data_IF_385062697966
#
_entry.id   IF_385062697966
#
_cell.length_a   1.000
_cell.length_b   1.000
_cell.length_c   1.000
_cell.angle_alpha   90.00
_cell.angle_beta   90.00
_cell.angle_gamma   90.00
#
_symmetry.space_group_name_H-M   'P 1'
#
loop_
_entity.id
_entity.type
_entity.pdbx_description
1 polymer ?
#
# COMPACT_ATOMS: atom_id res chain seq x y z
N UNK A 1 -8.76 14.22 10.70
CA UNK A 1 -8.03 13.34 9.83
C UNK A 1 -6.98 12.88 10.31
N UNK A 2 -7.26 11.49 10.23
CA UNK A 2 -6.42 9.85 10.69
C UNK A 2 -5.58 9.54 9.79
N UNK A 3 -4.32 10.61 10.09
CA UNK A 3 -3.24 9.81 9.04
C UNK A 3 -2.77 8.53 9.78
N UNK A 4 -2.63 7.11 8.58
CA UNK A 4 -2.37 6.45 8.37
C UNK A 4 -1.42 6.26 8.94
N UNK A 5 -0.97 5.39 10.17
CA UNK A 5 0.36 4.74 11.02
C UNK A 5 1.25 4.81 10.00
N UNK A 6 2.32 5.67 10.54
CA UNK A 6 3.24 5.39 9.07
C UNK A 6 4.13 3.89 9.45
N UNK A 7 3.79 3.21 8.29
CA UNK A 7 4.06 2.04 7.80
C UNK A 7 5.72 2.15 7.70
N UNK A 8 6.57 1.76 8.73
CA UNK A 8 7.70 1.55 8.53
C UNK A 8 8.49 0.21 8.04
N UNK A 9 8.10 0.73 6.53
CA UNK A 9 8.72 -0.53 5.84
C UNK A 9 10.24 -0.80 6.03
N UNK A 10 11.15 -1.70 5.98
CA UNK A 10 12.36 -2.22 5.78
C UNK A 10 13.11 -1.83 4.10
N UNK A 11 13.92 -1.55 4.02
CA UNK A 11 14.79 -1.49 2.51
C UNK A 11 14.32 -2.72 1.65
N UNK A 12 14.15 -3.71 2.31
CA UNK A 12 13.99 -5.00 1.31
C UNK A 12 12.65 -4.84 1.44
N UNK A 13 12.03 -5.26 2.44
CA UNK A 13 10.15 -5.22 2.38
C UNK A 13 10.15 -3.98 1.01
N UNK A 14 10.07 -3.12 1.28
CA UNK A 14 9.78 -1.88 -0.09
C UNK A 14 10.17 -2.38 -1.45
N UNK A 15 11.58 -2.62 -1.39
CA UNK A 15 12.20 -3.35 -2.73
C UNK A 15 11.24 -4.23 -3.46
N UNK A 16 10.49 -5.45 -2.04
CA UNK A 16 10.00 -6.10 -2.75
C UNK A 16 8.63 -6.01 -3.18
N UNK A 17 7.91 -5.10 -2.35
CA UNK A 17 6.67 -4.30 -2.75
C UNK A 17 6.77 -3.73 -4.49
N UNK A 18 7.64 -3.29 -4.48
CA UNK A 18 7.93 -2.27 -5.70
C UNK A 18 8.49 -3.26 -7.13
N UNK A 19 9.19 -4.36 -6.73
CA UNK A 19 9.23 -5.18 -7.26
C UNK A 19 8.11 -5.73 -7.86
N UNK A 20 7.09 -6.43 -7.56
CA UNK A 20 5.78 -6.85 -7.15
C UNK A 20 4.80 -5.66 -8.07
N UNK A 21 4.97 -4.80 -7.85
CA UNK A 21 4.44 -3.94 -8.45
C UNK A 21 4.44 -3.45 -10.03
N UNK A 22 5.97 -3.70 -10.13
CA UNK A 22 6.13 -3.40 -11.57
C UNK A 22 6.41 -4.91 -12.49
N UNK A 23 6.32 -5.81 -11.79
CA UNK A 23 5.79 -7.43 -12.77
C UNK A 23 4.38 -7.98 -13.16
N UNK A 24 4.62 -7.93 -14.83
CA UNK A 24 3.57 -7.51 -15.66
C UNK A 24 2.79 -9.59 -15.28
N UNK A 25 3.91 -9.98 -14.61
CA UNK A 25 3.33 -11.81 -14.29
C UNK A 25 2.37 -11.75 -13.10
N UNK A 26 2.31 -10.61 -11.84
CA UNK A 26 1.82 -10.62 -10.53
C UNK A 26 0.64 -10.65 -10.70
N UNK A 27 -0.19 -11.04 -10.47
CA UNK A 27 -1.70 -11.01 -10.22
C UNK A 27 -1.79 -9.67 -9.51
N UNK A 28 -3.09 -9.07 -10.44
CA UNK A 28 -3.35 -7.79 -10.26
C UNK A 28 -3.77 -7.31 -8.90
N UNK A 29 -4.80 -7.92 -7.72
CA UNK A 29 -4.75 -8.15 -6.65
C UNK A 29 -3.51 -8.01 -6.18
N UNK A 30 -2.24 -8.69 -6.30
CA UNK A 30 -1.01 -8.66 -5.49
C UNK A 30 -0.42 -7.22 -5.94
N UNK A 31 -0.27 -6.91 -6.90
CA UNK A 31 -0.03 -5.44 -7.39
C UNK A 31 -0.79 -4.39 -6.87
N UNK A 32 -2.03 -4.35 -6.20
CA UNK A 32 -2.83 -3.23 -5.83
C UNK A 32 -2.39 -3.53 -4.51
N UNK A 33 -2.30 -4.30 -3.60
CA UNK A 33 -1.89 -4.43 -2.20
C UNK A 33 -0.49 -3.57 -2.11
N UNK A 34 0.25 -4.16 -3.19
CA UNK A 34 1.77 -3.70 -2.95
C UNK A 34 1.39 -2.21 -2.93
N UNK A 35 0.83 -1.68 -4.60
CA UNK A 35 0.51 -0.30 -4.30
C UNK A 35 0.21 0.50 -3.13
N UNK A 36 -0.77 -0.25 -2.68
CA UNK A 36 -1.99 0.54 -1.17
C UNK A 36 -0.87 0.23 -0.20
N UNK A 37 0.45 -0.38 0.21
CA UNK A 37 1.44 -0.73 1.20
C UNK A 37 2.31 0.87 1.05
N UNK A 38 2.65 0.42 0.01
CA UNK A 38 3.91 1.27 -0.66
C UNK A 38 3.52 3.31 -0.20
N UNK A 39 2.62 3.35 -1.30
CA UNK A 39 1.98 4.48 -0.56
C UNK A 39 1.96 5.12 0.93
N UNK A 40 1.00 3.97 1.75
CA UNK A 40 0.94 4.20 2.92
C UNK A 40 2.55 4.48 3.85
N UNK A 41 3.34 3.79 3.31
CA UNK A 41 4.71 4.01 3.88
C UNK A 41 5.31 5.37 3.76
N UNK A 42 4.70 5.44 2.42
CA UNK A 42 5.12 7.41 1.78
C UNK A 42 4.32 8.27 2.98
N UNK A 43 3.47 7.75 3.75
CA UNK A 43 2.66 9.01 4.58
C UNK A 43 1.36 9.43 3.41
N UNK A 44 1.05 8.83 2.62
CA UNK A 44 -0.09 9.42 1.92
C UNK A 44 -1.20 8.86 3.13
N UNK A 45 -2.40 9.51 2.81
CA UNK A 45 -3.46 9.05 3.61
C UNK A 45 -4.01 8.30 2.48
N UNK A 46 -5.53 7.53 3.73
CA UNK A 46 -5.78 6.23 3.03
C UNK A 46 -6.54 6.49 2.17
N UNK A 47 -7.25 8.22 2.29
CA UNK A 47 -8.27 8.85 1.37
C UNK A 47 -7.68 9.04 -0.29
N UNK A 48 -6.78 9.34 -0.47
CA UNK A 48 -5.46 9.58 -1.22
C UNK A 48 -5.65 8.59 -1.92
N UNK A 49 -5.06 7.43 -1.22
CA UNK A 49 -4.74 6.16 -1.79
C UNK A 49 -5.96 5.41 -2.33
N UNK A 50 -7.11 5.76 -2.04
CA UNK A 50 -8.15 5.04 -2.42
C UNK A 50 -8.65 5.66 -3.59
N UNK A 51 -8.69 7.34 -3.92
CA UNK A 51 -8.81 7.93 -5.04
C UNK A 51 -7.68 7.83 -6.34
N UNK A 52 -6.51 7.65 -5.96
CA UNK A 52 -5.44 7.26 -6.85
C UNK A 52 -5.29 5.99 -7.41
N UNK A 53 -5.84 4.70 -6.58
CA UNK A 53 -6.24 3.49 -7.03
C UNK A 53 -7.81 3.01 -7.36
N UNK A 54 -8.62 4.16 -7.36
CA UNK A 54 -10.20 3.72 -7.58
C UNK A 54 -10.23 1.95 -6.48
N UNK A 55 -9.50 2.61 -5.69
CA UNK A 55 -10.20 0.96 -4.58
C UNK A 55 -11.14 1.60 -3.57
N UNK A 56 -11.63 0.86 -2.68
CA UNK A 56 -12.14 1.73 -1.72
C UNK A 56 -11.45 1.32 -0.23
N UNK A 57 -12.25 2.68 0.27
CA UNK A 57 -11.21 2.96 1.72
C UNK A 57 -11.23 1.88 2.66
N UNK A 58 -11.86 0.86 2.89
CA UNK A 58 -11.63 0.00 3.93
C UNK A 58 -11.23 -1.04 3.29
N UNK A 59 -10.61 -1.47 2.16
CA UNK A 59 -10.28 -1.86 1.33
C UNK A 59 -8.40 -1.34 1.92
N UNK A 60 -8.24 -0.08 1.58
CA UNK A 60 -6.70 0.35 1.95
C UNK A 60 -6.45 0.16 3.24
N UNK A 61 -7.74 0.59 4.08
CA UNK A 61 -7.10 0.59 5.55
C UNK A 61 -7.19 -1.02 5.73
N UNK A 62 -7.67 -2.09 5.88
CA UNK A 62 -7.37 -3.64 6.01
C UNK A 62 -5.72 -3.50 5.65
N UNK A 63 -5.18 -3.17 4.89
CA UNK A 63 -4.17 -3.40 4.35
C UNK A 63 -2.94 -2.92 4.80
N UNK A 64 -3.42 -1.33 5.43
CA UNK A 64 -2.40 -0.77 6.25
C UNK A 64 -2.28 -0.81 7.57
N UNK A 65 -3.41 -1.16 8.02
CA UNK A 65 -4.04 -2.39 9.30
C UNK A 65 -2.55 -3.06 9.47
N UNK A 66 -2.45 -4.35 8.05
CA UNK A 66 -1.57 -5.30 8.24
C UNK A 66 -0.23 -5.42 8.06
N UNK A 67 0.12 -3.87 8.14
CA UNK A 67 1.91 -3.44 7.69
C UNK A 67 2.03 -2.86 8.98
N UNK A 68 0.84 -1.91 9.50
CA UNK A 68 1.44 -1.04 10.70
C UNK A 68 1.87 -1.90 12.01
N UNK A 69 2.57 -2.80 12.24
CA UNK A 69 2.66 -3.89 13.52
C UNK A 69 4.17 -3.81 13.73
#
# INVERSE_FOLDING_TARGET
MRVAPPITLTSKERRKLESLRASRKTALRLVERSAIVVLAADGVNNKDIAQRLGLDLGKVGRWCSRYSK
#
